data_IF_811350234534
#
_entry.id   IF_811350234534
#
_cell.length_a   1.000
_cell.length_b   1.000
_cell.length_c   1.000
_cell.angle_alpha   90.00
_cell.angle_beta   90.00
_cell.angle_gamma   90.00
#
_symmetry.space_group_name_H-M   'P 1'
#
loop_
_entity.id
_entity.type
_entity.pdbx_description
1 polymer ?
#
# COMPACT_ATOMS: atom_id res chain seq x y z
N UNK A 1 -56.95 63.26 12.29
CA UNK A 1 -55.88 62.91 11.91
C UNK A 1 -55.61 62.06 10.76
N UNK A 2 -54.88 62.55 9.71
CA UNK A 2 -54.70 61.79 8.17
C UNK A 2 -55.84 62.15 7.39
N UNK A 3 -55.50 62.04 6.39
CA UNK A 3 -55.92 62.35 5.00
C UNK A 3 -55.72 60.76 3.96
N UNK A 4 -55.75 61.37 2.83
CA UNK A 4 -56.36 60.35 1.25
C UNK A 4 -56.23 59.79 0.85
N UNK A 5 -57.00 59.09 -0.33
CA UNK A 5 -56.36 58.80 -1.42
C UNK A 5 -56.06 56.99 -2.08
N UNK A 6 -56.02 57.22 -3.22
CA UNK A 6 -55.71 56.19 -4.32
C UNK A 6 -55.70 54.78 -4.22
N UNK A 7 -56.26 54.21 -5.82
CA UNK A 7 -56.61 53.23 -6.49
C UNK A 7 -55.14 52.43 -6.59
N UNK A 8 -54.91 51.20 -6.62
CA UNK A 8 -54.02 50.34 -8.10
C UNK A 8 -54.23 49.01 -8.12
N UNK A 9 -54.83 48.38 -9.33
CA UNK A 9 -54.30 47.38 -9.70
C UNK A 9 -52.59 47.32 -9.73
N UNK A 10 -51.86 46.32 -9.54
CA UNK A 10 -50.44 45.70 -10.31
C UNK A 10 -50.48 44.08 -9.74
N UNK A 11 -51.10 43.09 -10.65
CA UNK A 11 -50.32 42.03 -11.05
C UNK A 11 -49.15 42.68 -12.18
N UNK A 12 -47.63 42.36 -11.62
CA UNK A 12 -46.32 42.49 -12.02
C UNK A 12 -45.46 41.33 -11.73
N UNK A 13 -45.98 40.00 -12.54
CA UNK A 13 -44.81 38.73 -12.40
C UNK A 13 -43.61 39.38 -12.55
N UNK A 14 -42.78 39.61 -11.81
CA UNK A 14 -41.43 39.53 -11.45
C UNK A 14 -40.97 38.15 -11.99
N UNK A 15 -40.25 37.89 -13.03
CA UNK A 15 -40.05 36.61 -13.74
C UNK A 15 -38.10 36.81 -12.68
N UNK A 16 -38.42 35.92 -11.38
CA UNK A 16 -36.55 36.06 -11.09
C UNK A 16 -36.01 34.78 -11.59
N UNK A 17 -35.26 35.73 -12.64
CA UNK A 17 -34.07 34.59 -13.22
C UNK A 17 -33.14 33.88 -12.37
N UNK A 18 -32.65 32.88 -12.14
CA UNK A 18 -32.15 32.14 -11.48
C UNK A 18 -30.94 32.45 -11.34
N UNK A 19 -30.20 33.26 -10.12
CA UNK A 19 -28.43 33.76 -9.95
C UNK A 19 -28.02 32.06 -9.61
N UNK A 20 -27.48 32.09 -11.01
CA UNK A 20 -26.46 31.25 -11.10
C UNK A 20 -25.17 31.88 -10.26
N UNK A 21 -25.29 30.83 -9.09
CA UNK A 21 -24.16 30.95 -8.25
C UNK A 21 -23.01 29.95 -8.64
N UNK A 22 -22.57 30.33 -9.47
CA UNK A 22 -21.29 29.48 -10.25
C UNK A 22 -20.28 29.62 -8.54
N UNK A 23 -21.01 28.66 -7.83
CA UNK A 23 -19.68 28.26 -6.99
C UNK A 23 -18.47 27.60 -7.72
N UNK A 24 -17.66 28.35 -8.12
CA UNK A 24 -15.99 27.88 -8.46
C UNK A 24 -15.95 26.62 -7.77
N UNK A 25 -16.44 25.44 -8.96
CA UNK A 25 -15.78 24.01 -8.74
C UNK A 25 -14.60 23.97 -8.56
N UNK A 26 -13.60 23.68 -8.35
CA UNK A 26 -11.92 23.29 -8.20
C UNK A 26 -12.26 22.35 -9.15
N UNK A 27 -11.87 22.66 -10.48
CA UNK A 27 -11.62 21.90 -11.63
C UNK A 27 -10.63 21.02 -11.13
N UNK A 28 -9.78 20.72 -10.46
CA UNK A 28 -8.44 19.64 -9.83
C UNK A 28 -9.10 18.64 -9.68
N UNK A 29 -8.59 17.69 -9.94
CA UNK A 29 -9.36 16.13 -10.06
C UNK A 29 -8.38 15.98 -8.39
N UNK A 30 -9.04 15.17 -7.78
CA UNK A 30 -8.48 14.30 -6.19
C UNK A 30 -7.04 13.58 -6.59
N UNK A 31 -6.04 14.21 -5.97
CA UNK A 31 -4.92 13.77 -6.50
C UNK A 31 -4.65 13.18 -4.70
N UNK A 32 -3.59 12.29 -4.65
CA UNK A 32 -2.70 11.48 -3.66
C UNK A 32 -1.57 11.36 -4.18
N UNK A 33 -0.43 11.83 -3.39
CA UNK A 33 1.17 11.70 -3.33
C UNK A 33 1.71 10.36 -2.52
N UNK A 34 1.64 9.35 -2.86
CA UNK A 34 2.58 8.32 -2.18
C UNK A 34 3.84 7.92 -1.81
N UNK A 35 4.32 7.67 -1.02
CA UNK A 35 5.57 7.49 -1.01
C UNK A 35 5.73 5.92 -0.05
N UNK A 36 6.72 5.32 -0.18
CA UNK A 36 6.89 3.88 0.00
C UNK A 36 6.04 2.75 -0.20
N UNK A 37 5.17 2.95 -1.48
CA UNK A 37 4.30 2.44 -2.20
C UNK A 37 4.52 0.88 -2.75
N UNK A 38 3.27 0.13 -2.52
CA UNK A 38 3.47 -1.29 -2.68
C UNK A 38 1.98 -1.96 -3.57
N UNK A 39 1.83 -2.93 -4.05
CA UNK A 39 1.08 -3.54 -4.79
C UNK A 39 0.15 -4.28 -4.15
N UNK A 40 -1.09 -4.21 -4.14
CA UNK A 40 -2.33 -4.50 -3.72
C UNK A 40 -3.29 -5.36 -4.41
N UNK A 41 -4.45 -6.09 -3.99
CA UNK A 41 -5.54 -6.76 -4.94
C UNK A 41 -6.56 -5.74 -4.28
N UNK A 42 -7.28 -4.85 -5.66
CA UNK A 42 -8.65 -4.34 -4.98
C UNK A 42 -9.75 -5.62 -4.75
N UNK A 43 -10.27 -5.53 -3.49
CA UNK A 43 -11.36 -6.54 -3.10
C UNK A 43 -12.62 -6.51 -3.83
N UNK A 44 -12.76 -5.40 -4.47
CA UNK A 44 -14.62 -4.82 -4.69
C UNK A 44 -14.29 -5.48 -5.92
N UNK A 45 -15.49 -6.19 -6.26
CA UNK A 45 -16.40 -6.41 -7.45
C UNK A 45 -15.44 -8.09 -8.57
N UNK A 46 -14.46 -8.16 -8.53
CA UNK A 46 -13.80 -9.20 -9.40
C UNK A 46 -13.13 -10.29 -9.05
N UNK A 47 -13.24 -10.78 -7.66
CA UNK A 47 -12.70 -11.93 -7.01
C UNK A 47 -11.25 -11.64 -6.52
N UNK A 48 -11.06 -10.79 -6.13
CA UNK A 48 -9.56 -10.04 -5.82
C UNK A 48 -8.72 -9.83 -7.18
N UNK A 49 -9.27 -9.71 -8.32
CA UNK A 49 -8.44 -9.65 -9.93
C UNK A 49 -8.08 -8.33 -10.30
N UNK A 50 -8.35 -7.58 -9.43
CA UNK A 50 -8.02 -5.91 -9.84
C UNK A 50 -6.58 -5.48 -9.21
N UNK A 51 -5.56 -5.25 -9.95
CA UNK A 51 -4.91 -4.01 -9.57
C UNK A 51 -4.95 -3.00 -8.97
N UNK A 52 -4.18 -2.66 -7.71
CA UNK A 52 -4.98 -1.38 -6.96
C UNK A 52 -3.30 -0.87 -6.00
N UNK A 53 -2.76 0.07 -5.78
CA UNK A 53 -1.88 0.43 -4.76
C UNK A 53 -2.17 1.04 -3.55
N UNK A 54 -1.08 0.86 -2.75
CA UNK A 54 -1.57 1.11 -1.42
C UNK A 54 0.16 2.25 -0.98
N UNK A 55 0.42 3.00 -0.14
CA UNK A 55 1.28 3.25 0.60
C UNK A 55 1.33 4.71 1.60
N UNK A 56 2.05 5.44 1.99
CA UNK A 56 1.86 6.53 2.70
C UNK A 56 2.22 7.78 1.98
N UNK A 57 0.97 8.17 2.08
CA UNK A 57 0.35 9.88 2.07
C UNK A 57 1.98 10.84 2.30
N UNK A 58 2.30 11.16 1.27
CA UNK A 58 2.96 12.48 1.29
C UNK A 58 3.06 14.05 1.45
N UNK A 59 2.04 13.96 2.43
CA UNK A 59 1.51 15.27 2.38
C UNK A 59 2.19 16.40 3.25
N UNK A 60 3.00 17.63 2.87
CA UNK A 60 3.55 18.24 3.97
C UNK A 60 3.08 18.37 5.20
N UNK A 61 4.16 18.88 6.61
CA UNK A 61 3.26 18.97 7.23
C UNK A 61 2.01 18.27 8.11
N UNK A 62 1.77 16.99 7.34
CA UNK A 62 1.06 16.08 7.84
C UNK A 62 1.32 14.80 8.72
N UNK A 63 0.75 14.08 9.64
CA UNK A 63 0.83 12.91 9.71
C UNK A 63 1.09 11.31 8.62
N UNK A 64 2.02 10.94 8.28
CA UNK A 64 2.11 9.53 7.36
C UNK A 64 1.01 8.58 7.60
N UNK A 65 -0.10 9.22 6.93
CA UNK A 65 -0.97 7.72 6.94
C UNK A 65 -0.76 6.72 5.62
N UNK A 66 -1.62 5.70 5.94
CA UNK A 66 -1.48 4.27 5.64
C UNK A 66 -3.07 4.80 4.13
N UNK A 67 -2.44 4.65 3.02
CA UNK A 67 -3.72 4.78 1.77
C UNK A 67 -3.87 3.49 0.78
N UNK A 68 -4.96 3.45 0.45
CA UNK A 68 -5.17 2.14 -0.10
C UNK A 68 -6.07 2.84 -1.29
N UNK A 69 -5.86 2.27 -2.36
CA UNK A 69 -6.29 3.03 -3.64
C UNK A 69 -7.56 1.98 -4.26
N UNK A 70 -8.69 2.82 -4.69
CA UNK A 70 -9.69 1.56 -5.46
C UNK A 70 -8.46 0.88 -7.20
N UNK A 71 -9.33 0.09 -7.70
CA UNK A 71 -8.87 -0.37 -8.77
C UNK A 71 -7.93 0.74 -9.84
N UNK A 72 -7.09 -0.11 -10.35
CA UNK A 72 -6.12 1.52 -11.03
C UNK A 72 -7.14 1.04 -12.71
N UNK A 73 -7.88 2.28 -12.87
CA UNK A 73 -8.87 2.98 -14.19
C UNK A 73 -7.55 3.06 -15.69
N UNK A 74 -6.09 3.57 -15.33
CA UNK A 74 -5.54 4.14 -16.21
C UNK A 74 -4.07 4.55 -15.86
N UNK A 75 -2.98 4.48 -16.85
CA UNK A 75 -1.88 4.93 -16.43
C UNK A 75 -1.43 5.95 -17.36
N UNK A 76 -0.86 6.86 -16.49
CA UNK A 76 -0.86 8.36 -17.52
C UNK A 76 0.96 8.29 -17.70
N UNK A 77 1.86 7.64 -16.87
CA UNK A 77 2.98 7.82 -17.17
C UNK A 77 3.59 6.68 -16.28
N UNK A 78 4.88 6.19 -16.05
CA UNK A 78 5.84 5.27 -14.69
C UNK A 78 4.91 5.61 -13.68
N UNK A 79 4.85 6.63 -13.23
CA UNK A 79 4.60 7.21 -11.65
C UNK A 79 3.22 7.45 -11.21
N UNK A 80 2.30 7.73 -12.34
CA UNK A 80 1.13 8.63 -12.20
C UNK A 80 -0.10 7.77 -13.13
N UNK A 81 -0.99 7.33 -12.29
CA UNK A 81 -2.02 6.63 -12.43
C UNK A 81 -3.36 7.26 -12.18
N UNK A 82 -4.17 6.87 -12.71
CA UNK A 82 -5.80 7.36 -12.48
C UNK A 82 -6.61 6.13 -11.87
N UNK A 83 -7.48 5.74 -10.79
CA UNK A 83 -8.34 4.64 -9.90
C UNK A 83 -9.69 5.04 -10.71
N UNK A 84 -10.11 4.08 -10.52
CA UNK A 84 -11.85 3.64 -11.10
C UNK A 84 -12.97 4.96 -10.10
N UNK A 85 -12.44 5.36 -8.94
CA UNK A 85 -12.87 6.32 -8.21
C UNK A 85 -12.63 7.96 -8.93
N UNK A 86 -11.37 7.87 -9.84
CA UNK A 86 -11.40 9.32 -10.12
C UNK A 86 -10.51 9.77 -9.32
N UNK A 87 -9.60 9.33 -8.54
CA UNK A 87 -8.57 9.58 -8.35
C UNK A 87 -6.99 9.29 -8.39
N UNK A 88 -6.69 10.79 -8.95
CA UNK A 88 -5.04 10.50 -9.48
C UNK A 88 -4.06 9.79 -8.55
N UNK A 89 -3.20 9.16 -8.52
CA UNK A 89 -2.19 8.77 -7.46
C UNK A 89 -0.50 9.14 -8.69
N UNK A 90 0.04 9.52 -7.58
CA UNK A 90 1.44 10.13 -7.90
C UNK A 90 2.46 9.34 -6.69
N UNK A 91 3.13 8.20 -8.04
CA UNK A 91 3.75 7.32 -6.97
C UNK A 91 5.29 8.35 -7.05
N UNK A 92 5.71 8.02 -5.79
CA UNK A 92 7.24 8.33 -5.07
C UNK A 92 7.83 7.55 -4.31
N UNK A 93 9.30 7.53 -5.67
CA UNK A 93 10.43 6.48 -5.23
C UNK A 93 10.15 5.29 -5.77
N UNK A 94 10.92 4.52 -5.20
CA UNK A 94 10.99 2.67 -5.93
C UNK A 94 9.69 2.27 -5.01
N UNK A 95 8.95 1.19 -5.39
CA UNK A 95 8.28 0.23 -4.88
C UNK A 95 8.47 -0.38 -3.89
N UNK A 96 7.57 -0.66 -2.47
CA UNK A 96 8.03 -1.43 -1.51
C UNK A 96 7.74 -3.01 -1.44
N UNK A 97 8.76 -3.47 -1.95
CA UNK A 97 9.00 -5.33 -2.37
C UNK A 97 8.44 -5.86 -1.40
N UNK A 98 8.75 -5.93 0.37
CA UNK A 98 8.49 -6.34 1.35
C UNK A 98 6.98 -6.53 1.35
N UNK A 99 6.41 -5.68 1.29
CA UNK A 99 4.95 -5.11 1.35
C UNK A 99 4.57 -5.91 0.19
N UNK A 100 4.81 -6.04 -1.17
CA UNK A 100 4.10 -6.55 -1.81
C UNK A 100 3.99 -7.81 -1.98
N UNK A 101 5.51 -8.12 -1.56
CA UNK A 101 5.33 -9.34 -1.07
C UNK A 101 4.36 -10.28 -0.05
N UNK A 102 4.42 -9.78 0.82
CA UNK A 102 3.32 -9.90 1.95
C UNK A 102 1.61 -9.71 1.37
N UNK A 103 2.21 -8.98 -0.06
CA UNK A 103 0.22 -8.83 -0.31
C UNK A 103 0.05 -10.09 -1.17
N UNK A 104 1.23 -10.81 -1.58
CA UNK A 104 0.97 -12.09 -2.27
C UNK A 104 1.16 -11.39 -3.83
N UNK A 105 2.14 -10.92 -4.14
CA UNK A 105 2.97 -10.72 -5.14
C UNK A 105 4.36 -10.99 -5.48
N UNK A 106 4.46 -12.67 -6.34
CA UNK A 106 5.63 -13.05 -6.14
C UNK A 106 6.65 -11.72 -6.93
N UNK A 107 8.21 -12.64 -6.57
CA UNK A 107 9.00 -11.11 -6.36
C UNK A 107 9.89 -10.84 -8.21
N UNK A 108 9.17 -11.72 -9.04
CA UNK A 108 9.59 -11.66 -10.62
C UNK A 108 8.48 -10.73 -10.86
N UNK A 109 7.47 -10.35 -10.59
CA UNK A 109 6.54 -9.34 -10.86
C UNK A 109 7.00 -8.30 -10.68
N UNK A 110 6.82 -8.02 -9.06
CA UNK A 110 7.87 -6.87 -8.47
C UNK A 110 8.61 -6.30 -8.93
N UNK A 111 9.32 -7.09 -9.68
CA UNK A 111 10.80 -6.99 -10.19
C UNK A 111 10.38 -5.91 -11.03
N UNK A 112 9.17 -6.28 -11.95
CA UNK A 112 8.99 -5.26 -13.42
C UNK A 112 8.29 -4.08 -12.75
N UNK A 113 8.24 -3.85 -11.85
CA UNK A 113 7.44 -2.02 -11.01
C UNK A 113 8.58 -1.44 -10.17
N UNK A 114 9.80 -2.18 -10.19
CA UNK A 114 10.79 -1.17 -9.66
C UNK A 114 11.04 0.13 -10.19
N UNK A 115 10.98 1.05 -11.42
CA UNK A 115 10.61 1.78 -11.68
C UNK A 115 9.39 2.56 -12.03
N UNK A 116 8.71 1.75 -11.54
CA UNK A 116 6.76 2.58 -11.73
C UNK A 116 6.57 1.57 -12.50
N UNK A 117 5.39 1.82 -13.17
CA UNK A 117 4.39 1.24 -13.54
C UNK A 117 4.84 0.78 -15.30
N UNK A 118 5.17 -0.48 -15.50
CA UNK A 118 5.62 -0.89 -16.73
C UNK A 118 4.37 -0.48 -17.97
N UNK A 119 4.73 -0.41 -18.91
CA UNK A 119 3.21 0.00 -20.20
C UNK A 119 2.57 -1.05 -20.35
N UNK A 120 3.31 -2.58 -20.05
CA UNK A 120 2.30 -3.75 -20.22
C UNK A 120 1.33 -3.98 -18.53
N UNK A 121 1.29 -3.25 -17.81
CA UNK A 121 0.71 -3.41 -16.86
C UNK A 121 -0.69 -4.51 -16.82
N UNK A 122 -1.72 -4.28 -17.74
CA UNK A 122 -2.70 -4.70 -17.98
C UNK A 122 -2.67 -6.09 -18.37
N UNK A 123 -1.29 -6.66 -18.69
CA UNK A 123 -1.20 -8.23 -18.82
C UNK A 123 -1.06 -8.72 -17.91
N UNK A 124 -0.52 -8.02 -16.54
CA UNK A 124 -0.36 -8.51 -15.03
C UNK A 124 -1.79 -9.04 -14.62
N UNK A 125 -2.79 -8.11 -14.80
CA UNK A 125 -4.08 -8.33 -14.48
C UNK A 125 -4.90 -9.43 -15.00
N UNK A 126 -4.07 -9.68 -16.02
CA UNK A 126 -4.65 -11.04 -16.74
C UNK A 126 -4.03 -12.46 -16.63
N UNK A 127 -2.68 -12.44 -16.30
CA UNK A 127 -2.28 -13.73 -16.03
C UNK A 127 -1.96 -13.84 -14.96
N UNK A 128 -1.90 -13.08 -13.94
CA UNK A 128 -1.22 -13.13 -12.60
C UNK A 128 -2.64 -12.94 -11.41
N UNK A 129 -3.72 -12.79 -11.91
CA UNK A 129 -4.96 -12.49 -11.26
C UNK A 129 -6.21 -13.34 -12.20
N UNK A 130 -6.19 -13.45 -13.31
CA UNK A 130 -7.15 -14.25 -14.11
C UNK A 130 -7.48 -15.82 -13.83
N UNK A 131 -6.56 -16.14 -12.94
CA UNK A 131 -6.37 -17.78 -13.91
C UNK A 131 -6.81 -19.09 -12.45
N UNK A 132 -6.92 -18.54 -11.23
CA UNK A 132 -7.60 -18.96 -9.78
C UNK A 132 -9.03 -19.91 -10.02
N UNK A 133 -10.17 -19.29 -11.13
CA UNK A 133 -11.01 -20.14 -10.89
C UNK A 133 -11.21 -21.12 -11.83
N UNK A 134 -10.22 -22.21 -11.97
CA UNK A 134 -10.69 -23.57 -12.14
C UNK A 134 -9.98 -24.72 -11.32
N UNK A 135 -11.45 -24.79 -10.60
CA UNK A 135 -10.99 -26.34 -9.21
C UNK A 135 -11.41 -27.21 -10.24
N UNK A 136 -10.05 -27.81 -9.67
CA UNK A 136 -10.25 -29.35 -10.29
C UNK A 136 -9.61 -29.62 -8.71
N UNK A 137 -10.46 -30.90 -7.66
CA UNK A 137 -10.14 -31.43 -7.06
C UNK A 137 -10.44 -33.07 -7.19
N UNK A 138 -9.15 -33.80 -6.58
CA UNK A 138 -8.78 -34.94 -6.25
C UNK A 138 -8.68 -36.42 -7.91
N UNK A 139 -7.61 -36.46 -8.12
CA UNK A 139 -6.86 -37.61 -7.69
C UNK A 139 -5.77 -38.47 -7.96
N UNK A 140 -5.04 -38.59 -6.95
CA UNK A 140 -4.18 -39.90 -7.07
C UNK A 140 -3.79 -40.35 -8.68
N UNK A 141 -2.14 -40.04 -8.66
CA UNK A 141 -1.46 -41.11 -9.02
C UNK A 141 -0.11 -40.64 -9.48
N UNK A 142 1.04 -41.56 -9.27
CA UNK A 142 2.55 -41.69 -9.14
C UNK A 142 2.71 -41.72 -10.38
N UNK A 143 4.23 -40.67 -10.83
CA UNK A 143 5.37 -40.56 -11.31
C UNK A 143 6.35 -39.87 -10.89
N UNK A 144 7.07 -40.08 -9.75
CA UNK A 144 8.17 -41.07 -10.09
C UNK A 144 9.77 -40.66 -10.32
N UNK A 145 10.41 -39.86 -9.16
CA UNK A 145 11.53 -39.55 -9.41
C UNK A 145 12.60 -39.84 -8.37
N UNK A 146 12.83 -40.93 -7.72
CA UNK A 146 13.96 -41.14 -6.93
C UNK A 146 14.87 -40.34 -5.51
N UNK A 147 14.93 -41.06 -4.53
CA UNK A 147 15.17 -40.61 -2.94
C UNK A 147 16.69 -41.00 -2.82
N UNK A 148 17.75 -39.73 -2.48
CA UNK A 148 18.91 -40.42 -1.68
C UNK A 148 18.14 -40.81 -0.49
N UNK A 149 19.20 -41.87 0.03
CA UNK A 149 19.28 -42.40 1.53
C UNK A 149 19.60 -41.65 2.63
N UNK A 150 19.24 -42.04 3.88
CA UNK A 150 19.47 -41.44 4.99
C UNK A 150 20.11 -42.46 5.80
N UNK A 151 21.26 -41.89 6.69
CA UNK A 151 21.75 -42.84 7.57
C UNK A 151 21.32 -42.43 8.90
N UNK A 152 20.34 -43.24 9.67
CA UNK A 152 20.24 -43.02 11.19
C UNK A 152 20.93 -43.53 12.19
N UNK A 153 21.43 -42.69 13.24
CA UNK A 153 20.98 -43.60 14.85
C UNK A 153 20.80 -42.99 15.83
N UNK A 154 20.20 -42.63 17.05
CA UNK A 154 20.30 -42.05 18.14
C UNK A 154 21.21 -42.98 19.43
N UNK A 155 22.02 -42.44 19.68
CA UNK A 155 21.71 -42.77 21.08
C UNK A 155 22.00 -41.72 22.66
N UNK A 156 21.94 -42.23 23.75
CA UNK A 156 21.06 -42.06 24.69
C UNK A 156 21.87 -41.49 26.11
N UNK A 157 21.44 -40.46 26.51
CA UNK A 157 21.61 -39.97 28.24
C UNK A 157 22.66 -40.83 28.71
N UNK A 158 23.84 -39.79 29.45
CA UNK A 158 24.12 -40.54 30.99
C UNK A 158 24.88 -39.03 31.62
N UNK A 159 24.60 -38.55 32.37
CA UNK A 159 24.96 -38.18 33.91
C UNK A 159 26.62 -37.53 34.19
N UNK A 160 26.52 -36.47 34.33
CA UNK A 160 27.24 -35.52 35.64
C UNK A 160 28.22 -36.19 36.52
N UNK A 161 29.01 -35.28 36.95
CA UNK A 161 30.26 -35.23 37.95
C UNK A 161 31.64 -35.68 37.17
N UNK A 162 32.95 -34.62 37.12
CA UNK A 162 33.03 -33.65 38.77
C UNK A 162 33.75 -32.25 38.40
N UNK A 163 34.12 -31.51 38.95
CA UNK A 163 34.56 -30.01 39.34
C UNK A 163 36.32 -29.95 39.04
N UNK A 164 36.67 -28.68 38.69
CA UNK A 164 37.56 -27.90 39.44
C UNK A 164 39.04 -27.39 38.28
N UNK A 165 39.27 -26.67 37.58
CA UNK A 165 40.19 -25.55 38.66
C UNK A 165 39.88 -24.28 37.85
N UNK A 166 40.36 -23.41 38.33
CA UNK A 166 39.91 -21.23 38.81
C UNK A 166 40.94 -20.90 38.82
N UNK A 167 40.73 -19.43 38.41
CA UNK A 167 41.63 -18.17 38.81
C UNK A 167 41.48 -18.08 36.86
N UNK A 168 41.64 -16.59 36.28
CA UNK A 168 41.08 -15.38 37.06
C UNK A 168 40.91 -14.48 35.76
N UNK A 169 40.14 -13.40 36.03
CA UNK A 169 39.65 -11.99 35.52
C UNK A 169 40.95 -11.57 35.11
N UNK A 170 40.60 -10.60 33.62
CA UNK A 170 40.86 -9.36 33.37
C UNK A 170 39.87 -8.79 32.95
N UNK A 171 39.38 -7.69 33.21
CA UNK A 171 38.40 -6.88 31.89
C UNK A 171 39.09 -5.71 31.78
N UNK A 172 39.15 -4.69 30.88
CA UNK A 172 39.23 -3.52 31.17
C UNK A 172 38.21 -2.65 29.68
N UNK A 173 37.31 -2.09 30.63
CA UNK A 173 36.16 -0.99 30.22
C UNK A 173 37.16 0.35 30.67
N UNK A 174 37.14 1.02 29.76
CA UNK A 174 37.54 2.39 29.39
C UNK A 174 35.97 3.26 29.77
N UNK A 175 35.72 3.63 30.70
CA UNK A 175 34.62 5.04 30.60
C UNK A 175 35.13 6.33 31.71
N UNK A 176 35.31 7.61 30.11
CA UNK A 176 35.37 8.60 30.31
C UNK A 176 34.58 9.07 31.37
N UNK A 177 35.35 9.70 32.72
CA UNK A 177 34.67 10.41 33.42
C UNK A 177 34.48 12.04 33.37
N UNK A 178 33.58 12.29 33.14
CA UNK A 178 34.10 14.29 33.46
C UNK A 178 33.68 14.64 34.86
N UNK A 179 34.55 15.66 35.02
CA UNK A 179 34.39 16.55 36.18
C UNK A 179 35.66 17.36 36.48
N UNK A 180 35.84 18.35 36.45
CA UNK A 180 35.55 19.60 37.63
C UNK A 180 36.96 19.79 38.45
N UNK A 181 37.38 20.56 38.21
CA UNK A 181 38.13 21.57 39.53
C UNK A 181 38.02 22.95 39.44
N UNK A 182 37.21 23.81 39.86
CA UNK A 182 37.63 25.46 40.30
C UNK A 182 38.95 25.59 41.33
N UNK A 183 39.39 26.89 40.86
CA UNK A 183 41.03 27.38 42.49
C UNK A 183 41.96 27.72 41.24
#
# INVERSE_FOLDING_TARGET
MASPSTCQTQRADEKKEPKSSNSSKSCFQPTVSLKDWWLIRAERDSQGRTLAVAGRTSREGQALRGFTSAPIHKIYDVFNLETIDGICVVLKGFINRSRSEENGFPSEVIEQFLFGFPPQWETFNEKFLGRDSKGKASASDALGFEKPSGCSEKVKDLKNLDQNDYVETTGETIQDHIGRKDY
#
